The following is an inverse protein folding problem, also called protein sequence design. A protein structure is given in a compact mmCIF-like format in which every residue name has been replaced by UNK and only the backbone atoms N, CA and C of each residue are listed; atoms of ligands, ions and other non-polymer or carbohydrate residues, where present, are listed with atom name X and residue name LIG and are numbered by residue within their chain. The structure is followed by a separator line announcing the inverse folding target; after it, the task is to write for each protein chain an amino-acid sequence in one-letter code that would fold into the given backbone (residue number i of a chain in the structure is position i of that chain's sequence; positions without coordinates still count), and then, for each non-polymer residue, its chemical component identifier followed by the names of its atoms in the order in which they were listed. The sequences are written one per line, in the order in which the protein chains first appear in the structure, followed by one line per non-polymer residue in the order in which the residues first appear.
data_IF_815115009188
#
_entry.id   IF_815115009188
#
_cell.length_a   1.000
_cell.length_b   1.000
_cell.length_c   1.000
_cell.angle_alpha   90.00
_cell.angle_beta   90.00
_cell.angle_gamma   90.00
#
_symmetry.space_group_name_H-M   'P 1'
#
loop_
_entity.id
_entity.type
_entity.pdbx_description
1 polymer ?
#
# COMPACT_ATOMS: atom_id res chain seq x y z
N UNK A 1 1.97 32.85 62.98
CA UNK A 1 1.98 33.93 61.85
C UNK A 1 2.21 32.39 60.96
N UNK A 2 1.57 31.63 60.08
CA UNK A 2 1.90 30.79 59.24
C UNK A 2 1.68 30.85 58.18
N UNK A 3 3.04 31.17 57.61
CA UNK A 3 2.89 31.16 56.16
C UNK A 3 2.84 30.33 54.64
N UNK A 4 1.87 30.58 54.70
CA UNK A 4 1.22 29.89 53.79
C UNK A 4 1.99 29.65 52.47
N UNK A 5 2.57 28.51 51.82
CA UNK A 5 3.46 28.67 50.47
C UNK A 5 2.28 28.32 49.46
N UNK A 6 2.29 29.67 48.77
CA UNK A 6 1.88 29.62 47.23
C UNK A 6 2.16 28.55 46.59
N UNK A 7 1.76 27.68 46.48
CA UNK A 7 2.18 26.55 45.28
C UNK A 7 1.59 27.21 43.54
N UNK A 8 2.64 27.87 43.16
CA UNK A 8 2.55 28.60 41.38
C UNK A 8 2.97 27.02 40.41
N UNK A 9 1.46 26.90 40.44
CA UNK A 9 1.33 25.91 39.20
C UNK A 9 1.75 26.46 38.23
N UNK A 10 2.67 26.45 37.50
CA UNK A 10 3.13 26.70 36.08
C UNK A 10 2.51 26.15 35.44
N UNK A 11 1.56 26.34 34.09
CA UNK A 11 1.16 25.71 32.89
C UNK A 11 1.97 24.59 32.40
N UNK A 12 2.10 23.71 32.21
CA UNK A 12 2.80 22.51 31.58
C UNK A 12 2.80 22.94 30.11
N UNK A 13 3.05 24.01 29.18
CA UNK A 13 2.97 23.63 27.92
C UNK A 13 3.75 22.50 27.54
N UNK A 14 3.03 21.20 27.92
CA UNK A 14 3.46 20.19 27.47
C UNK A 14 2.93 19.46 26.23
N UNK A 15 3.40 19.76 25.29
CA UNK A 15 3.11 19.38 23.91
C UNK A 15 3.79 18.04 23.72
N UNK A 16 3.38 16.97 23.82
CA UNK A 16 3.74 15.67 24.68
C UNK A 16 4.47 15.74 22.89
N UNK A 17 5.56 14.82 22.86
CA UNK A 17 6.64 14.42 21.85
C UNK A 17 5.82 13.52 21.12
N UNK A 18 5.09 12.94 20.98
CA UNK A 18 4.42 11.80 20.36
C UNK A 18 3.17 12.61 19.82
N UNK A 19 2.78 13.75 20.41
CA UNK A 19 1.53 14.71 19.71
C UNK A 19 2.05 15.12 18.25
N UNK A 20 3.56 15.81 18.30
CA UNK A 20 4.14 16.40 17.57
C UNK A 20 4.70 15.64 16.38
N UNK A 21 4.96 13.76 16.95
CA UNK A 21 5.21 13.00 15.85
C UNK A 21 4.26 12.75 14.73
N UNK A 22 2.93 12.37 16.19
CA UNK A 22 1.90 12.51 15.05
C UNK A 22 1.07 13.35 14.24
N UNK A 23 1.07 14.68 14.38
CA UNK A 23 0.95 15.53 13.81
C UNK A 23 1.78 15.47 11.92
N UNK A 24 3.04 15.29 11.70
CA UNK A 24 3.62 14.97 11.17
C UNK A 24 3.35 14.22 10.39
N UNK A 25 2.73 12.73 10.59
CA UNK A 25 2.42 11.67 10.39
C UNK A 25 1.21 12.12 9.66
N UNK A 26 1.09 11.81 7.82
CA UNK A 26 -0.12 11.56 7.79
C UNK A 26 -0.51 9.89 7.91
N UNK A 27 -1.85 9.55 7.81
CA UNK A 27 -3.20 10.54 7.95
C UNK A 27 -3.29 11.33 9.74
N UNK A 28 -2.45 11.12 9.99
CA UNK A 28 -2.90 11.99 11.58
C UNK A 28 -2.83 13.34 11.65
N UNK A 29 -2.48 13.77 10.90
CA UNK A 29 -1.68 15.43 10.86
C UNK A 29 -3.18 16.46 11.28
N UNK A 30 -4.06 15.79 10.06
CA UNK A 30 -5.22 16.50 10.36
C UNK A 30 -6.72 16.13 11.40
N UNK A 31 -5.79 15.28 12.29
CA UNK A 31 -6.57 15.00 13.56
C UNK A 31 -6.86 16.11 14.48
N UNK A 32 -7.74 16.15 15.58
CA UNK A 32 -8.66 16.88 16.53
C UNK A 32 -7.60 16.87 17.33
N UNK A 33 -6.82 18.22 17.87
CA UNK A 33 -5.64 17.41 19.43
C UNK A 33 -6.27 16.52 20.52
N UNK A 34 -7.76 16.40 21.08
CA UNK A 34 -7.96 15.47 21.82
C UNK A 34 -8.06 13.55 20.99
N UNK A 35 -8.07 13.71 19.67
CA UNK A 35 -7.64 12.48 19.06
C UNK A 35 -6.16 12.40 19.03
N UNK A 36 -5.43 13.12 18.65
CA UNK A 36 -4.28 12.94 19.15
C UNK A 36 -3.60 12.13 20.06
N UNK A 37 -3.85 13.26 21.02
CA UNK A 37 -3.64 13.00 22.73
C UNK A 37 -4.10 11.34 23.33
N UNK A 38 -5.46 10.72 22.42
CA UNK A 38 -6.10 9.61 22.75
C UNK A 38 -4.92 8.24 21.89
N UNK A 39 -4.55 8.94 20.78
CA UNK A 39 -3.22 8.21 19.97
C UNK A 39 -1.96 8.06 20.99
N UNK A 40 -1.31 9.50 21.16
CA UNK A 40 -0.17 9.38 21.80
C UNK A 40 0.12 8.62 22.98
N UNK A 41 -1.47 8.24 23.75
CA UNK A 41 -1.03 7.90 24.74
C UNK A 41 -1.62 6.14 24.59
N UNK A 42 -1.64 5.99 23.38
CA UNK A 42 -1.20 4.46 22.93
C UNK A 42 0.28 4.13 22.46
N UNK A 43 0.89 5.18 22.09
CA UNK A 43 2.26 4.92 21.73
C UNK A 43 3.45 4.54 22.40
N UNK A 44 4.38 4.06 21.92
CA UNK A 44 5.81 3.81 22.72
C UNK A 44 6.80 4.19 22.27
N UNK A 45 7.94 5.16 22.50
CA UNK A 45 8.44 5.74 21.55
C UNK A 45 10.14 4.43 21.84
N UNK A 46 10.54 4.03 20.46
CA UNK A 46 11.71 3.15 20.60
C UNK A 46 12.96 3.10 19.45
N UNK A 47 14.20 3.59 19.97
CA UNK A 47 15.23 4.08 19.14
C UNK A 47 15.77 2.49 19.30
N UNK A 48 16.25 2.89 17.36
CA UNK A 48 16.20 1.55 16.71
C UNK A 48 18.04 1.90 15.76
N UNK A 49 19.31 1.48 16.22
CA UNK A 49 20.95 1.66 15.39
C UNK A 49 20.74 1.19 14.22
N UNK A 50 21.29 1.86 13.61
CA UNK A 50 21.68 2.09 11.78
C UNK A 50 22.02 0.39 11.97
N UNK A 51 21.19 -0.32 10.79
CA UNK A 51 21.08 -1.93 10.70
C UNK A 51 20.55 -3.11 11.85
N UNK A 52 20.01 -2.17 12.54
CA UNK A 52 19.11 -2.80 13.15
C UNK A 52 18.03 -3.56 12.77
N UNK A 53 17.79 -4.97 12.88
CA UNK A 53 16.43 -5.42 12.83
C UNK A 53 15.10 -5.29 13.58
N UNK A 54 14.44 -4.40 13.18
CA UNK A 54 13.30 -4.63 14.07
C UNK A 54 12.56 -5.73 14.07
N UNK A 55 11.78 -6.41 12.78
CA UNK A 55 11.14 -7.49 12.29
C UNK A 55 11.70 -8.02 11.23
N UNK A 56 12.15 -9.80 11.57
CA UNK A 56 12.72 -10.13 10.83
C UNK A 56 11.45 -11.39 10.03
N UNK A 57 11.51 -11.43 8.85
CA UNK A 57 10.67 -12.34 7.95
C UNK A 57 9.88 -13.34 8.88
N UNK A 58 8.41 -13.22 8.74
CA UNK A 58 7.70 -13.91 9.74
C UNK A 58 7.31 -13.76 11.23
N UNK A 59 7.84 -12.51 11.71
CA UNK A 59 7.95 -12.18 13.02
C UNK A 59 6.91 -10.82 13.76
N UNK A 60 6.48 -10.36 12.38
CA UNK A 60 5.51 -9.17 12.43
C UNK A 60 4.25 -9.54 12.34
N UNK A 61 3.71 -9.39 13.44
CA UNK A 61 2.23 -9.56 13.73
C UNK A 61 1.07 -8.98 13.70
N UNK A 62 1.60 -7.67 13.22
CA UNK A 62 0.62 -6.24 13.33
C UNK A 62 -0.22 -5.87 14.67
N UNK A 63 0.95 -6.56 15.63
CA UNK A 63 0.89 -5.90 17.05
C UNK A 63 0.85 -4.41 17.16
N UNK A 64 1.79 -3.46 16.50
CA UNK A 64 1.80 -2.23 16.28
C UNK A 64 1.70 -1.40 14.84
N UNK A 65 1.73 -0.51 14.54
CA UNK A 65 1.86 0.75 13.57
C UNK A 65 2.85 1.12 13.85
N UNK A 66 3.99 1.59 13.02
CA UNK A 66 5.23 1.93 13.47
C UNK A 66 5.18 3.21 12.81
N UNK A 67 5.56 4.49 13.25
CA UNK A 67 5.68 5.56 12.68
C UNK A 67 6.98 5.81 13.20
N UNK A 68 7.85 6.23 11.32
CA UNK A 68 8.98 7.12 11.83
C UNK A 68 9.21 8.45 12.20
N UNK A 69 9.52 8.86 13.65
CA UNK A 69 9.51 10.07 13.82
C UNK A 69 11.03 10.51 13.56
N UNK A 70 12.44 9.73 13.50
CA UNK A 70 13.48 10.36 12.86
C UNK A 70 14.35 9.02 12.27
N UNK A 71 14.85 9.54 11.37
CA UNK A 71 16.04 8.44 10.40
C UNK A 71 15.09 7.46 8.84
N UNK A 72 15.30 6.51 8.76
CA UNK A 72 14.61 5.79 7.69
C UNK A 72 14.58 4.44 8.17
N UNK A 73 13.68 3.74 7.76
CA UNK A 73 13.45 2.35 7.97
C UNK A 73 13.42 1.58 6.63
N UNK A 74 13.52 0.56 6.54
CA UNK A 74 13.93 0.21 4.91
C UNK A 74 12.97 -1.52 5.63
N UNK A 75 11.77 -1.82 4.31
CA UNK A 75 11.19 -3.24 4.54
C UNK A 75 11.72 -3.84 2.92
N UNK A 76 11.97 -5.03 3.35
CA UNK A 76 12.53 -6.30 2.01
C UNK A 76 12.03 -7.44 2.46
N UNK A 77 10.91 -7.68 1.28
CA UNK A 77 10.62 -9.04 0.83
C UNK A 77 10.97 -9.69 0.06
N UNK A 78 10.66 -11.32 -0.47
CA UNK A 78 10.27 -11.74 -1.31
C UNK A 78 9.65 -12.25 -2.04
N UNK A 79 9.05 -11.53 -3.50
CA UNK A 79 8.10 -12.25 -4.11
C UNK A 79 8.12 -13.40 -4.21
N UNK A 80 7.11 -14.36 -3.64
CA UNK A 80 6.90 -15.99 -3.94
C UNK A 80 6.77 -16.21 -5.62
N UNK A 81 6.03 -15.42 -5.92
CA UNK A 81 5.67 -15.78 -7.86
C UNK A 81 7.01 -15.34 -8.71
N UNK A 82 7.83 -14.60 -8.15
CA UNK A 82 8.52 -13.94 -9.33
C UNK A 82 9.75 -14.04 -8.73
N UNK A 83 10.23 -14.44 -7.57
CA UNK A 83 11.41 -14.22 -6.71
C UNK A 83 12.01 -12.99 -6.45
N UNK A 84 11.80 -11.92 -7.49
CA UNK A 84 12.16 -10.83 -7.46
C UNK A 84 12.02 -9.92 -6.19
N UNK A 85 12.85 -9.13 -5.41
CA UNK A 85 13.00 -8.98 -4.03
C UNK A 85 11.93 -7.65 -4.36
N UNK A 86 11.28 -7.19 -3.41
CA UNK A 86 10.98 -5.75 -3.51
C UNK A 86 11.50 -5.33 -2.04
N UNK A 87 11.49 -4.01 -2.52
CA UNK A 87 12.36 -3.02 -0.84
C UNK A 87 11.05 -1.59 -1.02
N UNK A 88 11.21 -1.42 0.03
CA UNK A 88 9.94 -0.72 0.59
C UNK A 88 10.71 0.04 1.74
N UNK A 89 11.32 1.61 1.49
CA UNK A 89 11.63 2.89 2.27
C UNK A 89 10.90 3.38 3.35
N UNK A 90 10.82 3.86 4.12
CA UNK A 90 10.14 4.71 4.95
C UNK A 90 10.82 5.90 5.89
N UNK A 91 10.81 6.69 5.15
CA UNK A 91 11.02 7.90 5.88
C UNK A 91 10.69 8.72 6.96
N UNK A 92 10.52 9.16 7.13
CA UNK A 92 10.28 10.20 8.80
C UNK A 92 9.04 11.15 7.80
N UNK A 93 7.96 11.02 9.17
CA UNK A 93 6.37 10.60 9.27
C UNK A 93 5.48 9.58 8.36
N UNK A 94 6.33 8.86 7.56
CA UNK A 94 5.63 7.16 7.24
C UNK A 94 5.77 6.50 8.40
N UNK A 95 4.57 5.60 7.86
CA UNK A 95 3.58 4.84 8.56
C UNK A 95 4.26 3.72 8.00
N UNK A 96 4.81 2.55 8.57
CA UNK A 96 4.71 0.88 8.19
C UNK A 96 3.49 -0.13 9.21
N UNK A 97 3.05 -0.49 8.27
CA UNK A 97 1.97 -1.84 9.25
C UNK A 97 0.63 -0.76 9.52
N UNK A 98 0.23 0.19 8.92
CA UNK A 98 -0.67 0.87 9.48
C UNK A 98 -2.03 0.10 8.78
N UNK A 99 -2.04 -0.09 7.83
CA UNK A 99 -3.14 -1.27 7.36
C UNK A 99 -3.61 -2.33 7.80
N UNK A 100 -2.06 -3.12 8.48
CA UNK A 100 -2.56 -4.38 8.89
C UNK A 100 -2.84 -4.39 10.54
N UNK A 101 -2.44 -3.06 11.16
CA UNK A 101 -2.68 -2.80 12.51
C UNK A 101 -4.50 -2.19 12.89
N UNK A 102 -4.80 -1.45 11.58
CA UNK A 102 -6.28 -1.20 11.66
C UNK A 102 -7.12 -2.21 11.42
N UNK A 103 -6.95 -2.86 10.63
CA UNK A 103 -8.04 -3.72 9.52
C UNK A 103 -8.19 -5.29 10.38
N UNK A 104 -7.70 -5.68 11.84
CA UNK A 104 -7.65 -7.06 12.06
C UNK A 104 -7.44 -8.57 11.33
N UNK A 105 -6.30 -8.33 9.98
CA UNK A 105 -6.33 -8.71 9.43
C UNK A 105 -5.19 -10.15 9.42
N UNK A 106 -5.41 -11.20 9.04
CA UNK A 106 -3.99 -12.20 9.25
C UNK A 106 -3.00 -11.73 9.18
N UNK A 107 -1.80 -11.58 10.55
CA UNK A 107 -0.54 -11.43 10.09
C UNK A 107 0.35 -11.76 9.22
N UNK A 108 -0.25 -13.46 9.29
CA UNK A 108 0.55 -14.28 8.16
C UNK A 108 1.00 -13.55 6.55
N UNK A 109 -0.59 -12.60 6.21
CA UNK A 109 0.12 -11.96 5.20
C UNK A 109 0.81 -10.75 4.82
N UNK A 110 1.11 -9.84 6.14
CA UNK A 110 1.89 -9.09 6.13
C UNK A 110 4.10 -9.28 6.88
N UNK A 111 3.73 -10.41 6.95
CA UNK A 111 4.99 -10.92 8.07
C UNK A 111 5.75 -11.17 7.07
N UNK A 112 5.72 -11.36 5.46
CA UNK A 112 6.77 -11.54 4.72
C UNK A 112 8.25 -10.64 4.90
N UNK A 113 7.86 -9.61 5.53
CA UNK A 113 8.97 -8.47 5.51
C UNK A 113 9.42 -8.57 5.97
N UNK A 114 10.90 -8.42 6.11
CA UNK A 114 12.17 -8.25 7.07
C UNK A 114 12.32 -6.36 7.16
N UNK A 115 12.27 -5.75 8.30
CA UNK A 115 12.26 -4.12 8.68
C UNK A 115 13.50 -4.24 9.42
N UNK A 116 14.21 -3.50 8.83
CA UNK A 116 15.55 -3.06 9.52
C UNK A 116 15.66 -1.35 9.42
N UNK A 117 16.46 -0.93 10.17
CA UNK A 117 16.82 0.49 10.23
C UNK A 117 17.90 0.80 9.28
N UNK A 118 17.80 1.81 8.32
CA UNK A 118 18.81 1.96 7.35
C UNK A 118 19.95 3.18 8.38
N UNK A 119 19.50 3.48 9.02
CA UNK A 119 20.42 4.44 9.98
C UNK A 119 19.73 4.77 11.50
N UNK A 120 20.54 5.25 12.42
CA UNK A 120 20.14 5.63 13.77
C UNK A 120 18.62 6.19 13.58
N UNK A 121 17.72 5.72 14.26
CA UNK A 121 16.13 6.24 13.77
C UNK A 121 15.22 5.98 15.29
N UNK A 122 14.38 6.96 15.13
CA UNK A 122 13.59 6.87 16.14
C UNK A 122 11.94 6.67 15.70
N UNK A 123 11.40 5.81 16.27
CA UNK A 123 10.17 5.64 16.10
C UNK A 123 8.61 5.57 17.36
N UNK A 124 7.92 5.52 16.62
CA UNK A 124 6.32 5.64 17.84
C UNK A 124 5.89 4.26 16.91
N UNK A 125 5.77 2.87 18.62
CA UNK A 125 5.13 1.96 18.02
C UNK A 125 3.31 2.62 18.41
N UNK A 126 2.72 2.78 17.88
CA UNK A 126 0.87 2.70 18.22
C UNK A 126 0.58 1.40 18.36
N UNK A 127 0.37 0.81 19.29
CA UNK A 127 -0.33 -0.52 19.67
C UNK A 127 -2.04 -0.41 18.94
N UNK A 128 -2.23 -1.67 18.24
CA UNK A 128 -2.76 -2.17 16.87
C UNK A 128 -4.35 -1.81 17.76
N UNK A 129 -4.11 -2.77 19.09
CA UNK A 129 -5.69 -2.90 19.88
C UNK A 129 -6.42 -1.30 20.23
N UNK A 130 -5.49 -0.21 20.84
CA UNK A 130 -5.90 0.97 21.18
C UNK A 130 -5.97 1.31 20.01
N UNK A 131 -5.60 1.49 18.88
CA UNK A 131 -6.22 2.00 17.73
C UNK A 131 -7.61 1.49 17.34
N UNK A 132 -7.37 0.23 17.12
CA UNK A 132 -9.00 -0.02 16.78
C UNK A 132 -10.16 -0.28 17.81
N UNK A 133 -9.79 -0.04 19.01
CA UNK A 133 -9.98 0.93 19.80
C UNK A 133 -10.83 1.89 19.78
N UNK A 134 -9.66 3.04 19.19
CA UNK A 134 -10.11 4.73 19.16
C UNK A 134 -11.14 4.92 17.76
N UNK A 135 -10.93 3.51 16.84
CA UNK A 135 -11.77 3.67 15.37
C UNK A 135 -13.00 3.39 15.99
N UNK A 136 -13.30 2.54 16.49
CA UNK A 136 -14.85 2.00 16.65
C UNK A 136 -15.65 3.27 17.60
N UNK A 137 -14.33 4.27 18.28
CA UNK A 137 -14.98 5.38 19.13
C UNK A 137 -15.19 6.65 18.50
N UNK A 138 -14.09 7.05 17.49
CA UNK A 138 -14.01 8.05 16.47
C UNK A 138 -14.09 8.05 15.09
N UNK A 139 -15.67 7.92 14.45
CA UNK A 139 -15.52 7.99 13.30
C UNK A 139 -15.17 8.86 12.29
N UNK A 140 -14.67 9.82 12.63
CA UNK A 140 -13.80 10.81 11.89
C UNK A 140 -12.31 10.54 12.27
N UNK A 141 -11.75 9.58 12.63
CA UNK A 141 -10.07 8.92 12.14
C UNK A 141 -10.46 8.10 11.40
N UNK A 142 -11.61 6.95 11.60
CA UNK A 142 -12.21 6.14 10.52
C UNK A 142 -12.25 6.66 9.04
N UNK A 143 -12.61 7.98 8.79
CA UNK A 143 -13.12 8.48 8.03
C UNK A 143 -11.37 9.38 7.32
N UNK A 144 -10.62 9.57 7.91
CA UNK A 144 -9.40 9.96 7.83
C UNK A 144 -8.43 8.83 6.92
N UNK A 145 -8.35 7.79 8.39
CA UNK A 145 -7.58 6.26 7.49
C UNK A 145 -8.60 6.07 6.31
N UNK A 146 -9.23 5.93 5.94
CA UNK A 146 -10.21 5.39 4.82
C UNK A 146 -9.82 6.10 3.66
N UNK A 147 -9.68 7.55 3.33
CA UNK A 147 -8.93 8.36 2.97
C UNK A 147 -7.60 8.58 2.47
N UNK A 148 -7.16 7.95 3.44
CA UNK A 148 -5.50 7.68 3.25
C UNK A 148 -5.16 6.33 2.55
N UNK A 149 -5.87 5.41 2.96
CA UNK A 149 -5.63 4.36 1.86
C UNK A 149 -6.47 4.27 0.56
N UNK A 150 -7.69 4.66 0.16
CA UNK A 150 -7.93 4.82 -0.82
C UNK A 150 -6.78 6.34 -1.80
N UNK A 151 -6.18 6.95 -1.13
CA UNK A 151 -5.20 7.60 -1.78
C UNK A 151 -3.96 6.81 -2.04
N UNK A 152 -3.77 6.16 -1.24
CA UNK A 152 -2.20 4.97 -1.27
C UNK A 152 -2.91 3.81 -2.48
N UNK A 153 -3.91 3.74 -2.67
CA UNK A 153 -4.21 2.80 -3.24
C UNK A 153 -4.66 3.42 -4.91
N UNK A 154 -5.04 4.54 -5.03
CA UNK A 154 -5.06 4.96 -6.40
C UNK A 154 -3.30 5.94 -7.06
N UNK A 155 -3.08 6.47 -5.80
CA UNK A 155 -1.82 6.37 -6.29
C UNK A 155 -0.58 4.88 -6.61
N UNK A 156 -1.18 3.97 -6.01
CA UNK A 156 0.04 2.77 -6.27
C UNK A 156 -0.53 2.35 -7.29
N UNK A 157 -1.95 2.63 -8.00
CA UNK A 157 -2.48 1.68 -9.42
C UNK A 157 -1.68 3.04 -10.37
N UNK A 158 -1.64 4.05 -9.81
CA UNK A 158 -1.27 5.32 -11.05
C UNK A 158 0.65 4.60 -11.55
N UNK A 159 1.55 4.45 -10.19
CA UNK A 159 2.63 4.32 -10.47
C UNK A 159 3.06 2.67 -11.56
N UNK A 160 2.03 1.76 -11.16
CA UNK A 160 2.09 0.61 -12.06
C UNK A 160 1.70 0.76 -13.24
N UNK A 161 0.41 1.81 -13.78
CA UNK A 161 0.54 1.94 -14.96
C UNK A 161 1.69 2.65 -15.77
N UNK A 162 2.58 3.66 -14.96
CA UNK A 162 3.32 4.30 -15.44
C UNK A 162 4.89 3.45 -15.32
N UNK A 163 4.99 2.49 -14.78
CA UNK A 163 6.14 1.28 -14.68
C UNK A 163 5.93 0.05 -15.49
N UNK A 164 4.35 0.30 -15.83
CA UNK A 164 4.25 -1.10 -16.80
C UNK A 164 5.00 -1.23 -18.38
N UNK A 165 5.69 -2.27 -18.73
CA UNK A 165 6.46 -1.82 -20.12
C UNK A 165 5.20 -1.54 -21.52
N UNK A 166 5.18 -1.22 -22.78
CA UNK A 166 4.20 -1.00 -23.72
C UNK A 166 3.46 -2.02 -23.78
N UNK A 167 4.23 -3.44 -23.85
CA UNK A 167 3.34 -4.61 -24.10
C UNK A 167 2.88 -4.71 -22.71
N UNK A 168 2.90 -5.02 -21.38
CA UNK A 168 2.06 -5.45 -20.62
C UNK A 168 0.58 -4.08 -20.44
N UNK A 169 0.96 -2.54 -21.02
CA UNK A 169 -0.24 -1.87 -20.89
C UNK A 169 -1.35 -2.28 -21.81
N UNK A 170 -0.48 -2.89 -23.27
CA UNK A 170 -1.66 -3.81 -24.03
C UNK A 170 -1.91 -4.73 -23.78
N UNK A 171 -1.73 -5.88 -22.71
CA UNK A 171 -2.35 -6.92 -22.19
C UNK A 171 -3.36 -6.21 -21.38
N UNK A 172 -2.92 -5.44 -20.47
CA UNK A 172 -4.18 -4.65 -19.30
C UNK A 172 -5.10 -3.72 -19.90
N UNK A 173 -4.85 -3.28 -21.14
CA UNK A 173 -6.35 -2.87 -21.95
C UNK A 173 -7.19 -4.26 -22.62
N UNK A 174 -6.87 -5.09 -23.18
CA UNK A 174 -7.16 -6.20 -23.57
C UNK A 174 -7.98 -7.15 -22.30
N UNK A 175 -7.27 -7.13 -21.16
CA UNK A 175 -8.34 -7.19 -20.35
C UNK A 175 -9.69 -6.69 -19.62
N UNK A 176 -9.65 -5.54 -20.04
CA UNK A 176 -10.63 -4.52 -19.68
C UNK A 176 -12.03 -4.48 -21.03
N UNK A 177 -11.73 -5.34 -21.93
CA UNK A 177 -12.31 -5.90 -22.94
C UNK A 177 -12.87 -7.50 -23.17
N UNK A 178 -12.12 -8.16 -21.92
CA UNK A 178 -12.65 -9.20 -22.05
C UNK A 178 -14.45 -9.60 -21.57
N UNK A 179 -14.85 -9.97 -22.37
CA UNK A 179 -16.09 -10.30 -21.67
C UNK A 179 -16.29 -12.04 -21.83
N UNK A 180 -17.16 -12.62 -20.93
CA UNK A 180 -17.32 -14.12 -20.89
C UNK A 180 -18.93 -14.32 -21.50
N UNK A 181 -18.71 -15.22 -22.43
CA UNK A 181 -19.96 -15.31 -23.16
C UNK A 181 -20.49 -16.40 -22.61
N UNK A 182 -21.62 -16.34 -22.37
CA UNK A 182 -22.53 -17.21 -21.21
C UNK A 182 -23.08 -18.11 -22.35
N UNK A 183 -22.85 -18.15 -23.18
CA UNK A 183 -23.73 -19.05 -24.50
C UNK A 183 -22.37 -20.40 -24.90
N UNK A 184 -21.35 -19.79 -25.12
CA UNK A 184 -20.45 -20.63 -25.41
C UNK A 184 -19.33 -20.80 -23.68
N UNK A 185 -19.71 -20.45 -22.75
CA UNK A 185 -18.38 -20.61 -21.58
C UNK A 185 -17.26 -19.64 -22.03
N UNK A 186 -16.92 -19.31 -22.78
CA UNK A 186 -15.40 -18.67 -23.06
C UNK A 186 -15.76 -17.32 -22.77
N UNK A 187 -14.14 -17.00 -22.76
CA UNK A 187 -13.82 -15.67 -22.25
C UNK A 187 -13.13 -15.25 -23.89
N UNK A 188 -13.86 -14.02 -24.24
CA UNK A 188 -13.93 -13.25 -25.80
C UNK A 188 -13.75 -11.83 -25.45
N UNK A 189 -12.88 -11.15 -26.53
CA UNK A 189 -13.17 -10.28 -27.07
C UNK A 189 -14.51 -9.54 -28.47
N UNK A 190 -15.21 -9.41 -28.22
CA UNK A 190 -16.41 -9.77 -29.16
C UNK A 190 -16.22 -8.85 -30.45
N UNK A 191 -15.69 -7.53 -30.01
CA UNK A 191 -14.73 -6.57 -31.30
C UNK A 191 -13.74 -6.58 -30.82
N UNK A 192 -12.58 -7.47 -31.82
CA UNK A 192 -11.43 -6.77 -31.43
C UNK A 192 -11.32 -5.76 -31.97
N UNK A 193 -10.53 -4.48 -30.88
CA UNK A 193 -10.12 -3.12 -32.14
C UNK A 193 -9.40 -3.38 -32.71
N UNK A 194 -9.11 -2.61 -33.81
CA UNK A 194 -7.59 -2.29 -35.02
C UNK A 194 -6.50 -1.89 -33.77
N UNK A 195 -5.52 -2.23 -34.54
CA UNK A 195 -4.06 -2.22 -33.49
C UNK A 195 -4.00 -0.46 -33.11
N UNK A 196 -4.25 0.09 -34.13
CA UNK A 196 -4.17 1.58 -33.76
C UNK A 196 -5.16 2.21 -32.76
N UNK A 197 -6.46 1.52 -32.97
CA UNK A 197 -7.15 1.75 -31.46
C UNK A 197 -6.48 1.93 -30.76
N UNK A 198 -6.22 -0.15 -30.40
CA UNK A 198 -5.59 -1.11 -28.94
C UNK A 198 -4.15 0.16 -28.52
N UNK A 199 -3.81 1.04 -29.42
CA UNK A 199 -2.35 1.52 -28.88
C UNK A 199 -3.07 2.65 -28.47
N UNK A 200 -3.66 3.29 -29.13
CA UNK A 200 -4.05 4.52 -28.02
C UNK A 200 -4.91 3.84 -27.26
N UNK A 201 -5.66 3.29 -26.87
CA UNK A 201 -6.16 2.50 -25.41
C UNK A 201 -5.03 2.63 -24.47
N UNK A 202 -4.17 2.12 -24.87
CA UNK A 202 -2.51 1.35 -24.10
C UNK A 202 -2.01 2.59 -23.80
N UNK A 203 -1.99 3.66 -24.53
CA UNK A 203 -0.78 4.43 -24.80
C UNK A 203 0.61 3.69 -25.34
N UNK A 204 0.44 3.22 -26.44
CA UNK A 204 1.88 2.96 -26.82
C UNK A 204 1.62 3.17 -28.57
N UNK A 205 2.76 2.81 -28.87
CA UNK A 205 2.49 2.30 -30.49
C UNK A 205 2.01 1.39 -30.97
N UNK A 206 1.45 1.28 -32.81
CA UNK A 206 0.54 0.79 -33.53
C UNK A 206 1.44 -0.76 -33.05
N UNK A 207 2.93 -0.78 -33.74
CA UNK A 207 4.05 -2.16 -33.38
C UNK A 207 3.79 -2.48 -32.60
N UNK A 208 4.14 -1.91 -31.64
CA UNK A 208 4.03 -3.03 -29.56
C UNK A 208 2.34 -3.59 -29.90
N UNK A 209 1.51 -2.83 -30.26
CA UNK A 209 0.00 -3.08 -30.42
C UNK A 209 -0.16 -4.65 -30.65
N UNK A 210 0.49 -4.74 -31.92
CA UNK A 210 0.37 -5.50 -33.02
C UNK A 210 1.08 -6.91 -32.53
N UNK A 211 2.36 -6.50 -31.94
CA UNK A 211 3.52 -7.26 -31.32
C UNK A 211 2.80 -7.81 -30.32
N UNK A 212 2.12 -7.68 -29.27
CA UNK A 212 1.61 -8.22 -28.06
C UNK A 212 0.27 -9.21 -28.86
N UNK A 213 -0.08 -8.70 -29.57
CA UNK A 213 -1.68 -9.39 -30.37
C UNK A 213 -0.56 -10.79 -30.72
N UNK A 214 0.03 -10.78 -31.22
CA UNK A 214 0.87 -11.90 -31.76
C UNK A 214 1.40 -12.69 -31.24
N UNK A 215 2.33 -12.25 -30.37
CA UNK A 215 2.73 -12.88 -28.62
C UNK A 215 1.51 -13.98 -27.88
N UNK A 216 0.42 -12.98 -27.88
CA UNK A 216 -0.79 -13.70 -27.32
C UNK A 216 -0.69 -14.82 -28.27
N UNK A 217 -1.06 -15.07 -29.49
CA UNK A 217 -1.91 -15.78 -30.48
C UNK A 217 -0.79 -16.95 -30.18
N UNK A 218 0.70 -16.75 -30.80
CA UNK A 218 1.54 -17.56 -30.80
C UNK A 218 1.93 -18.39 -29.46
N UNK A 219 1.64 -17.79 -27.90
CA UNK A 219 1.72 -18.65 -27.00
C UNK A 219 0.43 -19.41 -26.87
N UNK A 220 -0.80 -19.66 -27.81
CA UNK A 220 -1.81 -20.23 -27.80
C UNK A 220 -3.07 -19.76 -26.79
N UNK A 221 -2.72 -18.49 -26.10
CA UNK A 221 -3.09 -18.10 -24.78
C UNK A 221 -4.50 -17.45 -25.68
N UNK A 222 -4.50 -17.26 -26.34
CA UNK A 222 -5.61 -17.14 -27.46
C UNK A 222 -5.73 -17.20 -28.80
N UNK A 223 -6.74 -17.04 -29.75
CA UNK A 223 -7.27 -17.24 -31.40
C UNK A 223 -8.24 -16.47 -31.51
N UNK A 224 -7.72 -16.41 -33.35
CA UNK A 224 -8.26 -15.38 -33.63
C UNK A 224 -10.04 -15.57 -33.69
N UNK A 225 -10.83 -15.02 -33.93
CA UNK A 225 -12.80 -15.56 -33.69
C UNK A 225 -12.83 -14.14 -34.41
N UNK A 226 -13.23 -13.74 -35.95
CA UNK A 226 -13.68 -12.73 -36.31
C UNK A 226 -14.73 -12.18 -36.11
N UNK A 227 -14.70 -11.34 -35.87
CA UNK A 227 -13.94 -9.73 -35.77
C UNK A 227 -13.73 -9.97 -34.44
N UNK A 228 -13.78 -10.59 -33.24
CA UNK A 228 -13.02 -10.88 -32.13
C UNK A 228 -11.80 -11.39 -31.87
N UNK A 229 -11.91 -11.34 -30.49
CA UNK A 229 -10.51 -12.57 -30.47
C UNK A 229 -10.99 -13.79 -28.96
N UNK A 230 -10.67 -14.74 -28.88
CA UNK A 230 -11.02 -16.23 -28.35
C UNK A 230 -9.94 -15.93 -27.25
N UNK A 231 -9.82 -15.43 -25.78
CA UNK A 231 -9.17 -16.45 -24.48
C UNK A 231 -9.09 -17.40 -23.85
N UNK A 232 -8.36 -18.21 -24.93
CA UNK A 232 -8.42 -19.88 -24.22
C UNK A 232 -7.55 -20.00 -22.92
N UNK A 233 -6.44 -19.24 -22.46
CA UNK A 233 -6.12 -18.69 -21.24
C UNK A 233 -5.86 -17.36 -20.75
N UNK A 234 -7.18 -17.33 -19.66
CA UNK A 234 -7.14 -16.13 -19.25
C UNK A 234 -5.74 -15.85 -17.70
N UNK A 235 -5.42 -17.17 -17.24
CA UNK A 235 -4.43 -16.72 -16.34
C UNK A 235 -2.90 -16.32 -17.23
N UNK A 236 -2.93 -16.85 -18.32
CA UNK A 236 -1.99 -16.30 -18.98
C UNK A 236 -1.59 -15.14 -19.27
N UNK A 237 -2.92 -14.55 -19.73
CA UNK A 237 -3.26 -12.84 -20.32
C UNK A 237 -3.58 -12.26 -18.86
N UNK A 238 -4.09 -12.86 -17.74
CA UNK A 238 -3.54 -12.22 -16.35
C UNK A 238 -2.25 -11.69 -16.13
N UNK A 239 -1.15 -12.76 -16.07
CA UNK A 239 0.03 -12.94 -15.64
C UNK A 239 0.78 -12.20 -16.75
N UNK A 240 0.33 -11.64 -18.02
CA UNK A 240 0.84 -10.77 -19.11
C UNK A 240 0.63 -9.22 -17.99
N UNK A 241 -0.95 -9.12 -18.19
CA UNK A 241 -1.27 -8.07 -17.77
C UNK A 241 -0.71 -7.27 -16.40
N UNK A 242 -0.31 -7.71 -15.33
CA UNK A 242 0.31 -7.48 -14.47
C UNK A 242 2.19 -8.30 -14.01
#
# INVERSE_FOLDING_TARGET
MTLAASTVETPIDSTDPIVAILKSAPPFCDLAQGVLEQLAGACTLRQCAAGETIYAAGQYDAADAIIVSAGKLRASQVDSASGAMIVEDFAEGEVFGLAAAAAEVDPARFSAATLTAEKDSTVALLDAEALRTILSQRPTLAKVLMAHFARALLGASKLQAEEATPERRVYAALMKLVERDAVRAEWRIAKLPKHRELAELADVDEATSAAAIAKLIQSSAARRDYPGLVIDDMAVLNRLAH
#
